data_IF_969357795843
#
_entry.id   IF_969357795843
#
_cell.length_a   1.000
_cell.length_b   1.000
_cell.length_c   1.000
_cell.angle_alpha   90.00
_cell.angle_beta   90.00
_cell.angle_gamma   90.00
#
_symmetry.space_group_name_H-M   'P 1'
#
loop_
_entity.id
_entity.type
_entity.pdbx_description
1 polymer ?
#
# COMPACT_ATOMS: atom_id res chain seq x y z
N UNK A 1 -3.08 17.08 12.50
CA UNK A 1 -2.65 16.17 11.66
C UNK A 1 -2.08 15.04 11.61
N UNK A 2 -2.84 13.75 11.21
CA UNK A 2 -1.90 12.55 11.53
C UNK A 2 -1.09 11.82 10.46
N UNK A 3 0.00 11.72 10.89
CA UNK A 3 0.88 11.06 9.62
C UNK A 3 1.08 9.51 10.03
N UNK A 4 1.88 9.20 9.24
CA UNK A 4 2.71 7.54 8.85
C UNK A 4 3.73 8.28 9.60
N UNK A 5 4.31 7.46 10.49
CA UNK A 5 5.53 7.35 11.36
C UNK A 5 6.14 6.27 11.49
N UNK A 6 7.86 5.83 11.43
CA UNK A 6 7.92 4.33 11.86
C UNK A 6 7.97 4.16 13.35
N UNK A 7 7.50 2.87 13.89
CA UNK A 7 7.49 2.43 15.15
C UNK A 7 9.38 2.56 15.52
N UNK A 8 9.33 3.19 17.05
CA UNK A 8 10.89 2.54 17.21
C UNK A 8 10.58 1.18 17.15
N UNK A 9 9.67 0.36 18.50
CA UNK A 9 9.77 -0.37 18.80
C UNK A 9 10.04 -1.97 18.20
N UNK A 10 9.15 -1.85 16.97
CA UNK A 10 9.31 -2.84 16.01
C UNK A 10 9.53 -2.76 14.41
N UNK A 11 9.54 -0.91 14.09
CA UNK A 11 10.59 -0.71 12.93
C UNK A 11 9.25 -0.65 12.02
N UNK A 12 8.00 -1.35 12.28
CA UNK A 12 6.88 -1.31 11.23
C UNK A 12 6.21 0.44 10.84
N UNK A 13 5.40 0.52 10.59
CA UNK A 13 4.51 2.04 9.87
C UNK A 13 3.41 2.06 10.77
N UNK A 14 3.38 3.03 11.75
CA UNK A 14 2.92 3.71 12.78
C UNK A 14 2.25 4.79 12.65
N UNK A 15 1.36 5.17 13.24
CA UNK A 15 0.73 6.42 13.26
C UNK A 15 0.71 7.49 14.07
N UNK A 16 1.28 8.60 13.89
CA UNK A 16 1.68 9.91 14.85
C UNK A 16 0.58 11.25 14.65
N UNK A 17 0.10 11.71 15.94
CA UNK A 17 -1.32 12.48 15.63
C UNK A 17 -2.62 12.63 16.57
N UNK A 18 -3.92 12.96 16.32
CA UNK A 18 -4.58 13.16 17.64
C UNK A 18 -5.41 11.87 17.22
N UNK A 19 -5.30 10.85 16.47
CA UNK A 19 -6.05 9.51 16.63
C UNK A 19 -7.25 9.66 15.77
N UNK A 20 -7.81 11.19 15.28
CA UNK A 20 -9.35 11.01 14.47
C UNK A 20 -9.17 11.08 13.02
N UNK A 21 -7.81 11.02 12.77
CA UNK A 21 -7.63 10.57 10.88
C UNK A 21 -6.72 9.35 11.18
N UNK A 22 -7.02 8.66 12.30
CA UNK A 22 -5.79 7.20 12.01
C UNK A 22 -6.45 6.43 10.78
N UNK A 23 -8.07 6.40 10.26
CA UNK A 23 -8.54 4.90 9.40
C UNK A 23 -7.68 5.70 8.36
N UNK A 24 -7.24 6.49 8.04
CA UNK A 24 -6.84 7.36 6.58
C UNK A 24 -5.45 6.71 5.89
N UNK A 25 -4.76 7.17 7.87
CA UNK A 25 -2.78 6.44 7.65
C UNK A 25 -3.24 5.07 7.29
N UNK A 26 -3.98 4.02 8.49
CA UNK A 26 -3.83 2.76 8.17
C UNK A 26 -4.23 2.70 6.78
N UNK A 27 -5.15 3.18 5.93
CA UNK A 27 -5.27 2.99 4.48
C UNK A 27 -4.43 3.00 3.67
N UNK A 28 -3.39 3.37 4.02
CA UNK A 28 -2.06 4.28 3.33
C UNK A 28 -1.14 2.81 3.25
N UNK A 29 -1.18 2.29 4.40
CA UNK A 29 -0.26 1.18 5.02
C UNK A 29 -0.51 -0.13 4.46
N UNK A 30 0.23 -1.13 3.93
CA UNK A 30 -0.70 -2.41 3.34
C UNK A 30 -0.79 -2.88 4.51
N UNK A 31 -1.42 -4.33 4.71
CA UNK A 31 -1.83 -5.06 5.36
C UNK A 31 -0.60 -5.69 5.69
N UNK A 32 -0.44 -5.95 7.22
CA UNK A 32 0.53 -6.82 8.16
C UNK A 32 2.23 -5.33 7.69
N UNK A 33 1.71 -4.48 7.42
CA UNK A 33 2.61 -3.33 7.61
C UNK A 33 2.44 -2.40 8.81
N UNK A 34 1.36 -2.23 9.25
CA UNK A 34 0.91 -1.80 10.87
C UNK A 34 1.38 -2.16 11.87
N UNK A 35 1.86 -1.33 12.57
CA UNK A 35 2.32 -1.09 13.86
C UNK A 35 1.45 -2.00 14.74
N UNK A 36 1.67 -3.24 15.68
CA UNK A 36 0.68 -3.90 16.63
C UNK A 36 0.94 -2.96 18.07
N UNK A 37 2.52 -2.35 18.33
CA UNK A 37 2.63 -1.76 19.44
C UNK A 37 1.92 -0.88 19.82
N UNK A 38 0.70 -0.39 19.15
CA UNK A 38 -0.45 0.76 19.07
C UNK A 38 -1.71 0.49 18.29
N UNK A 39 -2.55 0.91 19.33
CA UNK A 39 -4.08 0.96 19.05
C UNK A 39 -4.27 1.54 17.90
N UNK A 40 -5.25 0.88 17.06
CA UNK A 40 -5.39 1.69 15.47
C UNK A 40 -6.77 2.55 15.93
N UNK A 41 -7.39 3.67 16.70
CA UNK A 41 -8.53 3.83 16.37
C UNK A 41 -9.71 4.19 15.32
N UNK A 42 -10.66 3.64 15.20
CA UNK A 42 -11.23 3.79 13.89
C UNK A 42 -11.26 2.65 12.75
N UNK A 43 -10.38 1.87 13.20
CA UNK A 43 -9.99 0.76 12.08
C UNK A 43 -10.32 -0.35 12.66
N UNK A 44 -11.53 -1.36 12.44
CA UNK A 44 -11.79 -2.59 12.31
C UNK A 44 -10.44 -3.47 12.84
N UNK A 45 -9.97 -4.05 13.79
CA UNK A 45 -8.86 -4.84 13.77
C UNK A 45 -8.89 -6.28 13.48
N UNK A 46 -8.37 -6.71 12.47
CA UNK A 46 -8.26 -8.02 11.88
C UNK A 46 -6.91 -8.48 12.54
N UNK A 47 -6.55 -8.28 13.90
CA UNK A 47 -5.01 -8.49 14.58
C UNK A 47 -5.39 -10.73 14.97
N UNK A 48 -4.76 -11.26 13.94
CA UNK A 48 -4.44 -12.29 13.93
C UNK A 48 -5.10 -13.31 12.72
N UNK A 49 -4.66 -13.36 11.32
CA UNK A 49 -3.73 -14.75 11.28
C UNK A 49 -2.28 -14.52 11.10
N UNK A 50 -1.61 -15.19 11.94
CA UNK A 50 -0.16 -15.79 11.72
C UNK A 50 -0.25 -16.80 10.79
N UNK A 51 0.27 -17.03 9.30
CA UNK A 51 0.95 -18.00 8.74
C UNK A 51 0.23 -18.22 7.12
N UNK A 52 1.30 -17.95 6.50
CA UNK A 52 1.26 -17.83 5.16
C UNK A 52 1.30 -16.51 4.42
N UNK A 53 2.65 -15.71 4.20
CA UNK A 53 3.61 -16.41 3.73
C UNK A 53 5.06 -15.62 3.81
N UNK A 54 5.79 -16.52 4.16
CA UNK A 54 7.22 -16.85 4.33
C UNK A 54 7.33 -16.84 2.34
N UNK A 55 7.12 -15.81 1.82
CA UNK A 55 7.72 -15.65 0.23
C UNK A 55 7.14 -14.24 -0.13
N UNK A 56 8.08 -13.41 -0.78
CA UNK A 56 7.96 -12.06 -1.01
C UNK A 56 7.78 -10.73 -0.57
N UNK A 57 8.71 -10.73 0.32
CA UNK A 57 9.21 -9.53 0.85
C UNK A 57 10.05 -9.13 -0.90
N UNK A 58 9.42 -8.71 -1.76
CA UNK A 58 10.37 -8.00 -3.06
C UNK A 58 9.13 -8.07 -3.73
N UNK A 59 8.37 -6.42 -3.79
CA UNK A 59 7.85 -5.70 -4.75
C UNK A 59 7.48 -4.40 -4.66
N UNK A 60 8.48 -3.41 -3.77
CA UNK A 60 8.59 -2.44 -3.53
C UNK A 60 8.99 -1.58 -4.92
N UNK A 61 7.97 -1.01 -5.35
CA UNK A 61 8.51 0.27 -6.61
C UNK A 61 9.01 -0.76 -7.68
N UNK A 62 8.01 -0.49 -8.72
CA UNK A 62 8.44 0.12 -10.11
C UNK A 62 7.34 0.06 -11.36
N UNK A 63 7.23 1.28 -11.55
CA UNK A 63 6.77 1.48 -12.92
C UNK A 63 5.21 1.27 -13.29
N UNK A 64 4.51 2.08 -13.27
CA UNK A 64 3.27 2.62 -13.69
C UNK A 64 3.42 3.96 -14.34
N UNK A 65 4.52 4.14 -14.86
CA UNK A 65 4.67 5.31 -15.44
C UNK A 65 5.29 5.30 -16.67
N UNK A 66 5.13 4.50 -17.35
CA UNK A 66 5.67 4.12 -18.96
C UNK A 66 3.98 4.69 -19.71
N UNK A 67 4.17 5.39 -20.14
CA UNK A 67 3.73 6.19 -21.78
C UNK A 67 4.39 5.56 -22.96
N UNK A 68 3.90 4.79 -23.61
CA UNK A 68 3.58 4.07 -24.69
C UNK A 68 2.24 4.65 -25.29
N UNK A 69 3.20 5.69 -26.24
CA UNK A 69 2.15 6.54 -27.65
C UNK A 69 1.83 5.69 -28.62
N UNK A 70 0.83 4.89 -28.85
CA UNK A 70 0.87 4.03 -29.98
C UNK A 70 0.50 5.43 -31.30
N UNK A 71 1.23 5.69 -31.71
CA UNK A 71 1.40 6.42 -32.74
C UNK A 71 1.91 5.73 -34.08
N UNK A 72 0.88 5.63 -35.19
CA UNK A 72 1.70 5.37 -36.69
C UNK A 72 1.18 3.95 -36.58
N UNK A 73 0.20 3.98 -37.97
CA UNK A 73 0.61 3.37 -39.05
C UNK A 73 -0.11 2.08 -39.55
N UNK A 74 -1.02 1.92 -40.21
CA UNK A 74 -1.24 0.67 -40.80
C UNK A 74 -2.74 0.42 -41.66
N UNK A 75 -2.95 1.47 -42.72
CA UNK A 75 -3.88 0.98 -43.13
C UNK A 75 -3.87 -0.40 -44.16
N UNK A 76 -4.98 -0.68 -44.29
CA UNK A 76 -5.13 -2.47 -45.07
C UNK A 76 -6.23 -2.46 -45.85
N UNK A 77 -6.27 -2.38 -46.95
CA UNK A 77 -7.14 -2.31 -47.77
C UNK A 77 -7.07 -4.17 -47.94
N UNK A 78 -8.59 -4.08 -48.21
CA UNK A 78 -8.82 -5.41 -48.90
C UNK A 78 -9.87 -6.26 -49.57
N UNK A 79 -10.09 -5.78 -50.57
CA UNK A 79 -11.42 -5.68 -51.96
C UNK A 79 -12.50 -6.97 -51.37
N UNK A 80 -13.82 -6.84 -51.66
CA UNK A 80 -14.39 -7.66 -52.87
C UNK A 80 -15.69 -7.14 -53.23
#
# INVERSE_FOLDING_TARGET
MCRQVKCETCGKSTWAGCGRHVASVHSQIADGQHCACRAWPGVATAAGEKDLAVTAAAAAAETAGGKTTSAAAGERSSSA
#
